data_IF_146228072725
#
_entry.id   IF_146228072725
#
_cell.length_a   1.000
_cell.length_b   1.000
_cell.length_c   1.000
_cell.angle_alpha   90.00
_cell.angle_beta   90.00
_cell.angle_gamma   90.00
#
_symmetry.space_group_name_H-M   'P 1'
#
loop_
_entity.id
_entity.type
_entity.pdbx_description
1 polymer ?
#
# COMPACT_ATOMS: atom_id res chain seq x y z
N UNK A 1 1.25 3.79 -23.19
CA UNK A 1 0.97 2.57 -23.06
C UNK A 1 0.80 1.71 -21.70
N UNK A 2 1.64 2.40 -21.11
CA UNK A 2 1.76 2.00 -19.59
C UNK A 2 1.03 2.56 -18.67
N UNK A 3 0.12 3.74 -19.20
CA UNK A 3 -0.09 3.97 -18.19
C UNK A 3 -1.77 3.50 -18.12
N UNK A 4 -2.49 3.40 -19.87
CA UNK A 4 -3.29 2.05 -19.99
C UNK A 4 -3.15 0.92 -19.46
N UNK A 5 -1.95 0.32 -19.17
CA UNK A 5 -1.77 -0.95 -18.79
C UNK A 5 -2.01 -0.84 -16.76
N UNK A 6 -1.18 0.05 -16.32
CA UNK A 6 -1.58 0.39 -15.06
C UNK A 6 -2.98 0.80 -14.30
N UNK A 7 -3.66 1.28 -15.19
CA UNK A 7 -5.53 1.61 -15.42
C UNK A 7 -6.16 0.23 -15.06
N UNK A 8 -5.67 -0.27 -16.00
CA UNK A 8 -6.69 -2.08 -16.06
C UNK A 8 -5.89 -2.79 -15.40
N UNK A 9 -4.78 -2.89 -14.59
CA UNK A 9 -4.43 -3.39 -13.61
C UNK A 9 -5.37 -2.80 -12.58
N UNK A 10 -5.01 -1.69 -12.15
CA UNK A 10 -6.17 -1.31 -10.98
C UNK A 10 -7.25 -1.34 -10.69
N UNK A 11 -8.01 -1.61 -12.06
CA UNK A 11 -9.44 -1.69 -12.22
C UNK A 11 -9.57 -3.42 -11.79
N UNK A 12 -8.63 -3.96 -12.55
CA UNK A 12 -8.54 -5.72 -11.94
C UNK A 12 -8.39 -5.99 -10.40
N UNK A 13 -7.33 -5.39 -9.80
CA UNK A 13 -7.37 -5.46 -8.23
C UNK A 13 -8.55 -4.97 -7.87
N UNK A 14 -8.77 -3.83 -7.75
CA UNK A 14 -9.71 -3.43 -7.46
C UNK A 14 -11.36 -4.53 -7.52
N UNK A 15 -11.41 -4.89 -8.80
CA UNK A 15 -12.74 -5.90 -8.67
C UNK A 15 -12.45 -7.12 -7.59
N UNK A 16 -11.19 -7.84 -8.01
CA UNK A 16 -11.31 -8.88 -7.29
C UNK A 16 -10.95 -8.93 -5.72
N UNK A 17 -10.56 -7.20 -5.30
CA UNK A 17 -10.62 -7.05 -3.94
C UNK A 17 -12.47 -6.86 -3.31
N UNK A 18 -13.21 -6.41 -4.01
CA UNK A 18 -14.62 -5.72 -3.46
C UNK A 18 -15.16 -7.70 -3.53
N UNK A 19 -14.67 -8.69 -4.54
CA UNK A 19 -14.85 -9.92 -4.53
C UNK A 19 -14.96 -10.48 -3.26
N UNK A 20 -13.57 -10.66 -2.83
CA UNK A 20 -13.03 -10.64 -1.70
C UNK A 20 -13.39 -10.56 -0.14
N UNK A 21 -13.64 -9.13 -0.45
CA UNK A 21 -13.98 -8.02 0.70
C UNK A 21 -15.70 -8.97 1.14
N UNK A 22 -17.08 -8.94 -0.11
CA UNK A 22 -17.61 -9.49 -0.02
C UNK A 22 -17.69 -10.89 0.79
N UNK A 23 -16.92 -11.83 -0.01
CA UNK A 23 -16.89 -13.63 0.49
C UNK A 23 -16.04 -13.41 1.84
N UNK A 24 -15.44 -12.25 2.37
CA UNK A 24 -14.95 -12.17 3.84
C UNK A 24 -15.91 -11.46 4.66
N UNK A 25 -17.11 -10.98 4.28
CA UNK A 25 -18.21 -10.37 5.06
C UNK A 25 -19.22 -11.60 5.06
N UNK A 26 -19.15 -12.59 4.55
CA UNK A 26 -20.57 -13.20 4.27
C UNK A 26 -19.90 -14.71 4.80
N UNK A 27 -18.74 -14.47 4.80
CA UNK A 27 -17.93 -16.05 5.58
C UNK A 27 -17.32 -15.82 6.69
N UNK A 28 -17.45 -14.82 7.69
CA UNK A 28 -16.83 -14.60 8.85
C UNK A 28 -17.46 -15.18 9.78
N UNK A 29 -16.38 -16.21 11.05
CA UNK A 29 -16.69 -17.02 11.65
C UNK A 29 -17.00 -16.72 12.58
N UNK A 30 -16.64 -15.35 13.37
CA UNK A 30 -17.20 -14.90 14.83
C UNK A 30 -18.53 -13.87 14.23
N UNK A 31 -19.38 -14.55 14.91
CA UNK A 31 -20.79 -13.68 14.44
C UNK A 31 -21.00 -12.53 16.06
N UNK A 32 -20.09 -12.61 17.24
CA UNK A 32 -19.57 -11.21 17.68
C UNK A 32 -19.20 -10.23 17.70
N UNK A 33 -18.10 -10.41 16.67
CA UNK A 33 -17.43 -9.54 15.83
C UNK A 33 -17.68 -9.49 14.29
N UNK A 34 -18.78 -8.94 14.22
CA UNK A 34 -19.09 -9.06 12.40
C UNK A 34 -18.03 -8.09 11.75
N UNK A 35 -17.85 -8.64 10.65
CA UNK A 35 -16.77 -7.78 9.80
C UNK A 35 -17.84 -6.92 8.89
N UNK A 36 -17.44 -5.74 8.99
CA UNK A 36 -18.12 -4.54 7.86
C UNK A 36 -17.10 -4.20 6.79
N UNK A 37 -18.25 -3.30 5.29
CA UNK A 37 -17.63 -2.80 4.84
C UNK A 37 -16.51 -1.52 5.20
N UNK A 38 -16.40 -1.46 6.38
CA UNK A 38 -15.50 -0.33 7.10
C UNK A 38 -14.13 -0.81 7.16
N UNK A 39 -13.86 -1.90 7.54
CA UNK A 39 -12.87 -2.85 8.11
C UNK A 39 -11.46 -2.33 6.87
N UNK A 40 -11.85 -2.75 5.86
CA UNK A 40 -11.59 -2.55 4.12
C UNK A 40 -10.93 -1.21 3.59
N UNK A 41 -11.15 0.16 4.54
CA UNK A 41 -10.92 0.87 4.15
C UNK A 41 -9.86 1.21 3.78
N UNK A 42 -8.73 1.34 4.77
CA UNK A 42 -6.80 0.71 4.32
C UNK A 42 -6.75 0.46 3.22
N UNK A 43 -7.30 -0.39 2.70
CA UNK A 43 -7.40 -1.43 2.24
C UNK A 43 -7.66 -1.09 0.33
N UNK A 44 -8.94 0.04 -0.15
CA UNK A 44 -8.97 0.39 -0.73
C UNK A 44 -8.54 1.57 -0.77
N UNK A 45 -7.80 2.42 0.24
CA UNK A 45 -7.42 3.47 -0.19
C UNK A 45 -5.89 3.30 -0.88
N UNK A 46 -4.98 1.81 -0.42
CA UNK A 46 -3.71 1.97 -0.89
C UNK A 46 -3.75 1.23 -2.44
N UNK A 47 -5.53 0.62 -3.21
CA UNK A 47 -5.37 -0.04 -4.07
C UNK A 47 -5.65 1.34 -5.25
N UNK A 48 -6.22 2.27 -4.90
CA UNK A 48 -6.33 3.32 -5.57
C UNK A 48 -5.10 4.25 -5.37
N UNK A 49 -4.28 4.14 -4.34
CA UNK A 49 -2.75 4.49 -4.72
C UNK A 49 -2.06 4.06 -5.64
N UNK A 50 -2.17 2.96 -6.12
CA UNK A 50 -1.80 2.01 -7.00
C UNK A 50 -1.72 3.00 -8.54
N UNK A 51 -3.07 3.93 -8.90
CA UNK A 51 -3.11 4.43 -9.81
C UNK A 51 -2.25 5.50 -10.17
N UNK A 52 -1.91 5.82 -8.91
CA UNK A 52 -1.64 7.30 -9.09
C UNK A 52 -0.13 7.88 -9.43
N UNK A 53 -0.41 8.81 -10.38
CA UNK A 53 1.16 9.27 -10.86
C UNK A 53 2.60 9.15 -10.20
N UNK A 54 3.86 8.21 -10.09
CA UNK A 54 4.79 8.59 -9.24
C UNK A 54 4.77 9.75 -8.17
N UNK A 55 4.87 10.98 -8.38
CA UNK A 55 5.09 12.08 -7.85
C UNK A 55 3.73 12.08 -7.36
N UNK A 56 2.57 11.80 -6.88
CA UNK A 56 1.32 12.00 -6.20
C UNK A 56 1.00 11.02 -5.41
N UNK A 57 2.19 9.77 -5.44
CA UNK A 57 2.25 8.72 -4.36
C UNK A 57 1.94 8.71 -3.37
N UNK A 58 1.37 8.31 -2.00
CA UNK A 58 1.63 8.49 -0.42
C UNK A 58 2.70 7.71 -0.94
N UNK A 59 4.25 8.79 -0.52
CA UNK A 59 5.75 8.61 0.01
C UNK A 59 4.89 7.49 1.21
N UNK A 60 4.93 6.30 0.94
CA UNK A 60 5.36 5.78 2.73
C UNK A 60 6.74 6.23 3.08
N UNK A 61 6.13 7.34 4.30
CA UNK A 61 7.57 7.36 4.86
C UNK A 61 8.71 6.21 5.30
N UNK A 62 9.41 5.60 4.42
CA UNK A 62 10.40 4.20 4.58
C UNK A 62 10.25 4.30 5.99
N UNK A 63 9.51 3.04 6.20
CA UNK A 63 9.64 2.83 8.15
C UNK A 63 10.69 3.06 8.22
N UNK A 64 11.05 3.72 9.52
CA UNK A 64 12.65 4.43 9.77
C UNK A 64 13.33 2.84 9.49
N UNK A 65 14.05 2.91 8.66
CA UNK A 65 14.96 2.04 8.23
C UNK A 65 15.40 1.88 10.12
N UNK A 66 15.47 0.46 10.59
CA UNK A 66 15.74 -0.39 11.90
C UNK A 66 17.12 0.33 12.50
N UNK A 67 17.17 0.29 13.91
CA UNK A 67 18.46 1.28 14.10
C UNK A 67 19.50 -0.05 13.77
N UNK A 68 20.38 0.39 13.57
CA UNK A 68 21.29 -0.22 12.87
C UNK A 68 22.32 -1.55 13.91
N UNK A 69 21.25 -1.56 15.17
CA UNK A 69 21.35 -2.39 15.82
C UNK A 69 20.52 -3.59 15.84
N UNK A 70 19.02 -3.51 15.62
CA UNK A 70 18.67 -4.42 14.97
C UNK A 70 18.66 -4.68 13.50
N UNK A 71 19.57 -4.44 12.80
CA UNK A 71 19.99 -5.35 11.37
C UNK A 71 19.76 -4.07 10.65
N UNK A 72 19.72 -2.78 10.95
CA UNK A 72 19.33 -1.45 9.54
C UNK A 72 20.50 -1.35 9.32
N UNK A 73 20.78 -0.51 7.83
CA UNK A 73 21.99 0.10 7.31
C UNK A 73 22.86 1.09 8.02
N UNK A 74 24.37 0.34 8.09
CA UNK A 74 25.51 0.86 9.18
C UNK A 74 26.14 2.14 8.09
N UNK A 75 25.65 2.62 7.36
CA UNK A 75 25.87 3.73 6.69
C UNK A 75 24.81 4.75 6.70
N UNK A 76 25.02 6.28 6.59
CA UNK A 76 24.62 7.64 6.55
C UNK A 76 24.64 7.88 4.82
N UNK A 77 23.66 7.72 4.32
CA UNK A 77 23.73 8.51 2.67
C UNK A 77 23.47 9.96 3.45
N UNK A 78 24.42 10.53 2.68
CA UNK A 78 25.17 12.45 3.15
C UNK A 78 25.29 12.42 1.59
N UNK A 79 24.75 13.45 1.38
CA UNK A 79 24.79 13.90 0.41
C UNK A 79 26.13 14.76 0.57
N UNK A 80 27.41 14.60 -0.34
CA UNK A 80 28.62 15.47 0.10
C UNK A 80 28.55 16.99 -0.43
N UNK A 81 28.87 17.76 0.34
CA UNK A 81 29.29 18.94 0.35
C UNK A 81 30.29 19.31 -1.29
N UNK A 82 29.59 20.43 -2.08
CA UNK A 82 30.06 20.25 -3.43
C UNK A 82 31.35 20.94 -3.31
N UNK A 83 32.12 19.94 -3.83
CA UNK A 83 33.88 20.61 -4.25
C UNK A 83 33.64 22.29 -4.76
N UNK A 84 34.49 22.44 -4.12
CA UNK A 84 35.18 24.28 -4.41
C UNK A 84 35.46 24.46 -5.59
#
# INVERSE_FOLDING_TARGET
MEEEVRRKFVAEVWHRFEALQNWAIANWPDSEHPLSTSDFVEGRKEILGLGLPPAQKLKQDPQAAPEPEDGGPQYLDVTPAPWP
#
